data_IF_892129707506
#
_entry.id   IF_892129707506
#
_cell.length_a   1.000
_cell.length_b   1.000
_cell.length_c   1.000
_cell.angle_alpha   90.00
_cell.angle_beta   90.00
_cell.angle_gamma   90.00
#
_symmetry.space_group_name_H-M   'P 1'
#
loop_
_entity.id
_entity.type
_entity.pdbx_description
1 polymer ?
#
# COMPACT_ATOMS: atom_id res chain seq x y z
N UNK A 1 -21.73 6.50 12.14
CA UNK A 1 -21.54 6.63 10.12
C UNK A 1 -20.39 7.64 9.81
N UNK A 2 -20.79 9.18 10.31
CA UNK A 2 -19.25 10.38 10.22
C UNK A 2 -18.35 10.20 10.81
N UNK A 3 -18.25 9.89 11.96
CA UNK A 3 -17.31 9.58 12.77
C UNK A 3 -16.42 8.51 12.33
N UNK A 4 -17.05 7.22 12.15
CA UNK A 4 -16.37 6.17 11.54
C UNK A 4 -15.43 6.37 10.53
N UNK A 5 -16.29 7.40 9.43
CA UNK A 5 -15.53 7.82 7.83
C UNK A 5 -14.60 8.46 8.29
N UNK A 6 -14.52 9.22 9.06
CA UNK A 6 -13.40 9.99 9.72
C UNK A 6 -12.37 9.26 10.02
N UNK A 7 -12.39 8.60 10.62
CA UNK A 7 -11.32 7.61 11.62
C UNK A 7 -11.04 6.71 10.34
N UNK A 8 -11.88 6.17 9.38
CA UNK A 8 -11.52 5.66 8.32
C UNK A 8 -10.26 6.08 7.12
N UNK A 9 -10.83 7.72 6.96
CA UNK A 9 -9.89 8.52 6.23
C UNK A 9 -8.36 8.56 6.79
N UNK A 10 -8.56 8.98 8.27
CA UNK A 10 -7.37 9.28 9.10
C UNK A 10 -6.40 8.09 8.79
N UNK A 11 -6.99 6.36 9.12
CA UNK A 11 -6.19 5.38 8.68
C UNK A 11 -5.52 5.11 8.09
N UNK A 12 -6.12 5.44 6.62
CA UNK A 12 -5.83 5.47 5.31
C UNK A 12 -4.81 6.12 5.43
N UNK A 13 -4.95 7.32 5.27
CA UNK A 13 -4.02 8.45 4.95
C UNK A 13 -2.48 8.32 5.55
N UNK A 14 -2.76 7.70 6.96
CA UNK A 14 -1.22 7.37 7.73
C UNK A 14 -1.04 5.54 7.05
N UNK A 15 -1.41 5.32 6.34
CA UNK A 15 -1.35 3.37 5.60
C UNK A 15 -0.62 4.16 4.27
N UNK A 16 -1.09 4.83 4.17
CA UNK A 16 -0.61 5.24 2.86
C UNK A 16 0.58 6.34 2.84
N UNK A 17 1.09 7.00 3.45
CA UNK A 17 2.00 7.37 3.68
C UNK A 17 3.13 6.70 4.23
N UNK A 18 2.46 5.38 4.91
CA UNK A 18 4.04 4.54 5.65
C UNK A 18 4.25 3.96 4.18
N UNK A 19 3.71 3.40 3.10
CA UNK A 19 3.39 2.84 2.46
C UNK A 19 4.36 3.62 1.26
N UNK A 20 4.06 4.65 0.92
CA UNK A 20 4.56 5.83 -0.40
C UNK A 20 6.29 5.96 0.42
N UNK A 21 6.20 5.82 1.86
CA UNK A 21 7.90 5.87 1.99
C UNK A 21 8.88 4.94 2.15
N UNK A 22 7.79 3.80 2.04
CA UNK A 22 8.94 2.58 1.65
C UNK A 22 8.69 2.14 0.27
N UNK A 23 8.09 2.69 -0.27
CA UNK A 23 8.22 2.50 -2.05
C UNK A 23 9.60 3.71 -2.37
N UNK A 24 9.71 4.68 -1.82
CA UNK A 24 10.81 5.70 -2.02
C UNK A 24 12.10 4.75 -1.97
N UNK A 25 12.12 3.96 -0.33
CA UNK A 25 13.24 3.37 0.35
C UNK A 25 13.83 1.97 -0.73
N UNK A 26 12.25 1.48 -1.12
CA UNK A 26 13.07 0.43 -2.37
C UNK A 26 13.46 0.94 -3.59
N UNK A 27 13.89 2.52 -3.62
CA UNK A 27 14.24 2.78 -4.98
C UNK A 27 13.21 3.23 -5.89
N UNK A 28 12.09 3.58 -5.62
CA UNK A 28 11.32 4.47 -6.52
C UNK A 28 11.36 5.87 -6.66
N UNK A 29 11.81 6.65 -7.86
CA UNK A 29 11.46 8.02 -7.74
C UNK A 29 10.36 8.43 -6.67
N UNK A 30 10.57 9.84 -5.77
CA UNK A 30 9.34 10.67 -5.46
C UNK A 30 8.20 10.49 -6.12
N UNK A 31 8.25 10.75 -7.14
CA UNK A 31 6.96 11.24 -7.98
C UNK A 31 6.35 9.65 -8.25
N UNK A 32 6.52 8.60 -8.48
CA UNK A 32 5.70 7.33 -8.70
C UNK A 32 5.12 6.77 -7.31
N UNK A 33 6.36 7.00 -6.06
CA UNK A 33 5.94 6.98 -4.63
C UNK A 33 4.49 7.68 -4.40
N UNK A 34 4.45 8.99 -4.29
CA UNK A 34 3.59 10.05 -4.70
C UNK A 34 2.11 9.61 -5.62
N UNK A 35 2.58 9.31 -6.82
CA UNK A 35 1.61 8.83 -7.49
C UNK A 35 0.87 7.53 -6.87
N UNK A 36 1.64 6.43 -6.78
CA UNK A 36 1.14 5.34 -6.05
C UNK A 36 0.40 5.47 -4.83
N UNK A 37 0.55 6.57 -3.93
CA UNK A 37 0.18 6.77 -2.61
C UNK A 37 -1.58 7.17 -2.72
N UNK A 38 -2.00 7.91 -3.75
CA UNK A 38 -2.93 8.09 -4.20
C UNK A 38 -4.37 7.02 -4.49
N UNK A 39 -3.46 5.89 -4.83
CA UNK A 39 -4.56 4.76 -5.09
C UNK A 39 -4.77 4.03 -3.33
N UNK A 40 -5.36 4.05 -3.14
CA UNK A 40 -4.92 3.62 -1.40
C UNK A 40 -5.88 2.31 -1.01
N UNK A 41 -5.81 0.97 -0.60
CA UNK A 41 -6.60 -0.14 -0.13
C UNK A 41 -5.84 -1.08 -1.49
N UNK A 42 -4.38 -0.82 -1.66
CA UNK A 42 -3.77 -1.51 -2.06
C UNK A 42 -3.68 -1.97 -3.65
N UNK A 43 -4.23 -0.56 -4.33
CA UNK A 43 -4.40 -0.31 -5.53
C UNK A 43 -3.45 -0.08 -6.79
N UNK A 44 -2.55 0.99 -5.93
CA UNK A 44 -0.96 1.08 -6.47
C UNK A 44 -0.21 0.33 -6.10
N UNK A 45 -0.24 -0.52 -4.92
CA UNK A 45 0.67 -1.64 -4.95
C UNK A 45 0.65 -2.87 -5.84
N UNK A 46 -0.76 -3.12 -6.17
CA UNK A 46 -1.42 -4.15 -6.98
C UNK A 46 -0.62 -3.95 -8.43
N UNK A 47 -0.81 -2.38 -8.72
CA UNK A 47 -0.57 -1.95 -10.40
C UNK A 47 0.81 -2.51 -10.56
N UNK A 48 1.91 -1.85 -9.13
CA UNK A 48 3.10 -2.00 -8.91
C UNK A 48 3.59 -3.58 -9.06
N UNK A 49 3.06 -4.59 -8.36
CA UNK A 49 3.07 -5.62 -8.31
C UNK A 49 3.13 -5.93 -9.89
N UNK A 50 1.90 -6.67 -10.73
CA UNK A 50 1.62 -6.67 -12.23
C UNK A 50 2.41 -5.76 -13.33
N UNK A 51 2.89 -4.49 -13.13
CA UNK A 51 3.25 -3.92 -14.19
C UNK A 51 4.84 -3.85 -14.17
N UNK A 52 5.59 -3.42 -12.81
CA UNK A 52 6.97 -3.57 -12.66
C UNK A 52 7.68 -4.74 -12.08
N UNK A 53 7.03 -5.62 -10.93
CA UNK A 53 7.90 -6.58 -10.52
C UNK A 53 7.36 -7.66 -10.95
N UNK A 54 6.54 -8.38 -11.88
CA UNK A 54 6.20 -9.53 -12.76
C UNK A 54 6.88 -9.09 -13.60
N UNK A 55 7.58 -8.54 -14.20
CA UNK A 55 7.63 -8.01 -15.68
C UNK A 55 9.28 -8.09 -15.20
N UNK A 56 9.69 -7.48 -14.23
CA UNK A 56 11.71 -7.30 -14.55
C UNK A 56 11.77 -8.63 -13.75
N UNK A 57 11.23 -9.44 -12.86
CA UNK A 57 11.87 -10.22 -11.94
C UNK A 57 11.03 -11.27 -11.90
N UNK A 58 10.97 -12.11 -13.11
CA UNK A 58 10.57 -13.40 -13.32
C UNK A 58 10.29 -14.56 -12.47
N UNK A 59 9.96 -15.40 -12.29
CA UNK A 59 9.52 -16.45 -11.12
C UNK A 59 9.71 -15.78 -9.79
N UNK A 60 9.60 -14.60 -9.48
CA UNK A 60 9.67 -13.64 -8.22
C UNK A 60 10.85 -13.29 -8.01
N UNK A 61 12.01 -13.35 -8.38
CA UNK A 61 13.27 -13.66 -8.57
C UNK A 61 14.00 -12.11 -7.92
N UNK A 62 12.98 -11.36 -6.97
CA UNK A 62 13.09 -10.11 -6.38
C UNK A 62 14.11 -10.17 -5.07
N UNK A 63 14.74 -8.99 -5.09
CA UNK A 63 16.15 -8.80 -3.77
C UNK A 63 15.21 -8.98 -2.32
N UNK A 64 16.05 -10.01 -1.29
CA UNK A 64 15.59 -10.19 -0.38
C UNK A 64 14.67 -8.79 0.21
N UNK A 65 15.54 -7.87 0.18
CA UNK A 65 15.33 -6.55 1.11
C UNK A 65 13.85 -5.90 0.72
N UNK A 66 14.22 -6.08 -0.55
CA UNK A 66 13.06 -5.28 -1.68
C UNK A 66 11.55 -6.58 -1.06
N UNK A 67 11.42 -7.54 -1.00
CA UNK A 67 10.42 -8.45 -0.44
C UNK A 67 9.53 -8.35 0.67
N UNK A 68 10.55 -8.04 1.64
CA UNK A 68 10.30 -7.60 2.91
C UNK A 68 10.09 -6.46 2.95
N UNK A 69 10.16 -5.68 2.56
CA UNK A 69 9.52 -3.93 2.39
C UNK A 69 8.34 -4.22 1.47
N UNK A 70 8.02 -5.04 0.67
CA UNK A 70 7.11 -5.32 0.42
C UNK A 70 5.73 -5.78 0.59
N UNK A 71 6.46 -6.86 1.52
CA UNK A 71 5.57 -7.83 2.52
C UNK A 71 4.98 -7.05 3.74
N UNK A 72 5.74 -5.73 4.05
CA UNK A 72 5.10 -4.89 4.94
C UNK A 72 4.41 -3.88 4.30
N UNK A 73 4.40 -3.27 3.25
CA UNK A 73 3.45 -2.83 2.22
C UNK A 73 2.01 -3.68 2.06
N UNK A 74 2.41 -5.09 1.99
CA UNK A 74 0.88 -5.48 1.71
C UNK A 74 0.00 -6.03 3.21
N UNK A 75 0.75 -5.99 4.55
CA UNK A 75 0.31 -5.96 5.73
C UNK A 75 -0.29 -4.99 6.07
N UNK A 76 0.02 -3.46 5.57
CA UNK A 76 -0.25 -2.48 5.79
C UNK A 76 -1.91 -2.27 5.13
N UNK A 77 -1.86 -2.65 4.27
CA UNK A 77 -3.04 -2.72 2.98
C UNK A 77 -4.27 -3.75 3.46
N UNK A 78 -3.46 -4.96 4.06
CA UNK A 78 -4.60 -5.54 5.44
C UNK A 78 -5.34 -5.08 5.94
N UNK A 79 -4.44 -4.05 6.79
CA UNK A 79 -4.68 -3.41 7.92
C UNK A 79 -5.90 -2.23 7.54
N UNK A 80 -5.80 -1.56 6.15
CA UNK A 80 -6.65 -0.40 5.60
C UNK A 80 -7.89 -1.50 5.46
N UNK A 81 -7.99 -2.58 4.63
CA UNK A 81 -9.48 -3.80 4.34
C UNK A 81 -9.88 -3.94 5.68
N UNK A 82 -8.94 -4.01 6.92
CA UNK A 82 -9.55 -4.38 8.32
C UNK A 82 -10.17 -3.32 8.81
N UNK A 83 -9.63 -2.05 8.63
CA UNK A 83 -10.29 -1.05 9.01
C UNK A 83 -11.98 -0.38 8.37
N UNK A 84 -11.31 -0.36 7.01
CA UNK A 84 -13.15 -0.21 5.99
C UNK A 84 -13.93 -1.06 5.75
N UNK A 85 -13.65 -2.68 6.94
CA UNK A 85 -15.04 -3.25 7.45
C UNK A 85 -15.34 -3.41 8.54
N UNK A 86 -14.35 -2.82 9.79
CA UNK A 86 -15.18 -2.22 10.61
C UNK A 86 -16.26 -0.77 11.02
N UNK A 87 -15.24 -0.32 10.09
CA UNK A 87 -15.64 1.22 9.89
C UNK A 87 -16.93 1.30 9.10
N UNK A 88 -17.45 0.68 7.72
CA UNK A 88 -18.50 0.18 6.96
C UNK A 88 -19.54 -0.61 7.47
N UNK A 89 -18.91 -1.81 7.52
CA UNK A 89 -19.83 -2.62 7.85
C UNK A 89 -20.60 -3.33 8.92
N UNK A 90 -19.84 -3.09 10.03
CA UNK A 90 -19.43 -3.46 11.07
C UNK A 90 -20.20 -2.41 12.40
N UNK A 91 -19.96 -1.11 11.89
CA UNK A 91 -20.29 -0.29 13.27
C UNK A 91 -21.19 0.92 11.98
#
# INVERSE_FOLDING_TARGET
>A
MTLNIIVLIIVLILCQLIIGHLLHDVGFSYLHSIILMLFPLGIGLFYLQLFYYERRFPNWSVPINIKLRLKYMYILTFFEYVTLYICVFRF
#
